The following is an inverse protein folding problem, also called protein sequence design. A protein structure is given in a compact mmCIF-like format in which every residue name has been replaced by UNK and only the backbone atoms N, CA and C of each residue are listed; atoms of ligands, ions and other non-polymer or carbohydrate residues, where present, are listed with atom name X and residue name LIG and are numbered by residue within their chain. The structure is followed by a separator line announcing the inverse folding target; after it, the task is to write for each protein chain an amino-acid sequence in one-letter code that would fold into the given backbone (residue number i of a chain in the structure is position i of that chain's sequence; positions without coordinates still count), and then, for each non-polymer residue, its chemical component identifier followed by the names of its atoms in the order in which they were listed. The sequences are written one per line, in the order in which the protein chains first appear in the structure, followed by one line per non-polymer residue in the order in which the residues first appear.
data_IF_289980635144
#
_entry.id   IF_289980635144
#
_cell.length_a   1.000
_cell.length_b   1.000
_cell.length_c   1.000
_cell.angle_alpha   90.00
_cell.angle_beta   90.00
_cell.angle_gamma   90.00
#
_symmetry.space_group_name_H-M   'P 1'
#
loop_
_entity.id
_entity.type
_entity.pdbx_description
1 polymer ?
#
# COMPACT_ATOMS: atom_id res chain seq x y z
N UNK A 1 7.12 11.15 -19.79
CA UNK A 1 7.59 10.78 -18.13
C UNK A 1 6.61 9.58 -17.97
N UNK A 2 6.54 8.62 -18.06
CA UNK A 2 5.33 7.47 -17.96
C UNK A 2 5.42 6.90 -16.52
N UNK A 3 4.12 7.65 -15.47
CA UNK A 3 3.96 7.08 -14.49
C UNK A 3 3.54 5.41 -14.00
N UNK A 4 4.62 4.79 -13.53
CA UNK A 4 4.58 3.54 -13.32
C UNK A 4 3.79 2.79 -12.45
N UNK A 5 2.62 3.55 -11.95
CA UNK A 5 2.05 3.61 -11.14
C UNK A 5 0.25 3.54 -11.35
N UNK A 6 0.07 3.96 -12.87
CA UNK A 6 -1.56 4.49 -13.17
C UNK A 6 -2.00 2.75 -13.03
N UNK A 7 -2.67 2.66 -12.51
CA UNK A 7 -3.25 1.38 -12.67
C UNK A 7 -4.56 1.19 -12.80
N UNK A 8 -5.41 2.43 -12.98
CA UNK A 8 -6.82 2.79 -13.47
C UNK A 8 -6.40 4.20 -14.36
N UNK A 9 -6.86 2.85 -15.85
CA UNK A 9 -6.50 3.73 -17.16
C UNK A 9 -7.78 4.25 -17.56
N UNK A 10 -9.39 3.72 -17.26
CA UNK A 10 -10.14 3.89 -17.53
C UNK A 10 -11.40 3.74 -16.28
N UNK A 11 -12.06 4.63 -16.21
CA UNK A 11 -12.55 5.23 -14.98
C UNK A 11 -14.43 3.95 -14.40
N UNK A 12 -14.97 3.71 -15.86
CA UNK A 12 -16.06 3.11 -16.36
C UNK A 12 -15.66 1.56 -16.08
N UNK A 13 -14.45 1.17 -15.84
CA UNK A 13 -14.16 -0.46 -15.83
C UNK A 13 -13.86 -0.65 -14.82
N UNK A 14 -13.96 -1.63 -14.07
CA UNK A 14 -14.01 -1.83 -12.76
C UNK A 14 -12.43 -2.71 -12.50
N UNK A 15 -11.31 -1.96 -12.04
CA UNK A 15 -10.23 -2.57 -11.97
C UNK A 15 -9.92 -4.30 -11.48
N UNK A 16 -9.00 -4.62 -11.28
CA UNK A 16 -8.37 -5.99 -10.83
C UNK A 16 -8.77 -6.10 -9.37
N UNK A 17 -9.30 -6.91 -8.70
CA UNK A 17 -9.77 -7.31 -7.07
C UNK A 17 -10.41 -6.08 -6.74
N UNK A 18 -11.83 -5.47 -7.52
CA UNK A 18 -12.78 -4.43 -7.31
C UNK A 18 -13.80 -5.61 -6.15
N UNK A 19 -14.20 -6.85 -6.34
CA UNK A 19 -14.99 -7.45 -5.66
C UNK A 19 -14.11 -8.67 -4.47
N UNK A 20 -13.00 -7.78 -4.32
CA UNK A 20 -12.52 -8.45 -3.22
C UNK A 20 -12.77 -8.21 -1.52
N UNK A 21 -12.88 -9.21 -0.67
CA UNK A 21 -13.33 -8.81 0.81
C UNK A 21 -13.00 -7.46 1.26
N UNK A 22 -13.69 -6.66 1.82
CA UNK A 22 -13.35 -4.96 2.24
C UNK A 22 -11.92 -5.12 2.38
N UNK A 23 -11.60 -5.90 3.76
CA UNK A 23 -10.28 -5.47 4.39
C UNK A 23 -8.91 -5.43 3.24
N UNK A 24 -9.40 -6.62 1.91
CA UNK A 24 -7.95 -6.36 1.27
C UNK A 24 -8.09 -5.75 0.02
N UNK A 25 -9.90 -5.37 -0.27
CA UNK A 25 -9.89 -4.34 -1.20
C UNK A 25 -9.64 -3.13 -0.76
N UNK A 26 -9.77 -2.23 0.61
CA UNK A 26 -9.01 -1.15 0.91
C UNK A 26 -7.75 -1.41 0.90
N UNK A 27 -6.58 -2.22 1.58
CA UNK A 27 -5.49 -1.96 1.47
C UNK A 27 -4.75 -2.54 -0.11
N UNK A 28 -5.56 -2.66 -1.21
CA UNK A 28 -5.36 -2.84 -2.36
C UNK A 28 -5.21 -1.28 -3.11
N UNK A 29 -6.34 -0.80 -2.96
CA UNK A 29 -6.62 0.75 -2.99
C UNK A 29 -5.62 1.62 -2.26
N UNK A 30 -5.54 1.68 -1.29
CA UNK A 30 -4.98 2.10 -0.29
C UNK A 30 -3.30 2.31 -1.20
N UNK A 31 -2.89 0.58 -1.33
CA UNK A 31 -1.69 0.78 -2.15
C UNK A 31 -1.59 1.33 -3.89
N UNK A 32 -2.33 1.18 -4.45
CA UNK A 32 -2.67 1.99 -5.81
C UNK A 32 -2.59 3.18 -5.70
N UNK A 33 -3.45 4.04 -5.00
CA UNK A 33 -2.97 5.52 -4.58
C UNK A 33 -2.42 5.74 -4.00
N UNK A 34 -1.16 5.23 -3.41
CA UNK A 34 0.02 5.42 -2.44
C UNK A 34 -0.11 6.76 -1.60
N UNK A 35 -0.81 6.94 -1.56
CA UNK A 35 -1.33 8.24 -0.31
C UNK A 35 -2.62 7.74 0.52
N UNK A 36 -1.69 7.41 1.90
CA UNK A 36 -2.56 6.44 2.97
C UNK A 36 -2.57 7.59 4.23
N UNK A 37 -3.26 7.26 5.31
CA UNK A 37 -3.16 8.34 6.45
C UNK A 37 -2.52 8.01 7.13
N UNK A 38 -0.94 7.61 6.99
CA UNK A 38 0.24 7.13 7.28
C UNK A 38 0.59 8.37 7.95
N UNK A 39 1.56 7.94 9.09
CA UNK A 39 2.80 8.36 9.91
C UNK A 39 3.32 10.06 9.47
N UNK A 40 3.73 9.39 8.17
CA UNK A 40 4.15 10.86 7.44
C UNK A 40 3.66 11.88 7.13
N UNK A 41 1.94 11.77 6.96
CA UNK A 41 1.43 12.76 6.75
C UNK A 41 0.32 13.01 7.68
N UNK A 42 0.19 12.27 8.89
CA UNK A 42 -0.07 12.64 10.06
C UNK A 42 0.56 13.56 10.72
N UNK A 43 2.05 13.90 10.59
CA UNK A 43 2.86 13.87 11.07
C UNK A 43 3.67 15.72 10.49
N UNK A 44 2.93 15.27 9.52
CA UNK A 44 2.96 16.65 8.69
C UNK A 44 1.72 17.99 8.80
N UNK A 45 0.62 17.31 9.22
CA UNK A 45 -0.30 17.71 9.56
C UNK A 45 -0.39 17.62 11.31
N UNK A 46 0.68 17.24 12.08
CA UNK A 46 0.78 17.08 13.64
C UNK A 46 -0.21 16.35 14.36
N UNK A 47 -0.76 15.58 13.77
CA UNK A 47 -1.53 14.69 14.50
C UNK A 47 -0.83 13.43 14.79
N UNK A 48 0.87 13.05 14.65
CA UNK A 48 1.71 12.67 15.33
C UNK A 48 3.01 12.71 15.82
N UNK A 49 3.78 12.45 16.65
CA UNK A 49 5.04 13.00 17.15
C UNK A 49 6.01 12.41 16.40
N UNK A 50 5.82 11.51 15.49
CA UNK A 50 6.87 10.59 14.94
C UNK A 50 6.33 10.30 13.40
N UNK A 51 6.85 10.22 12.10
CA UNK A 51 6.49 9.81 11.06
C UNK A 51 7.19 8.23 11.03
N UNK A 52 7.88 7.57 11.52
CA UNK A 52 8.74 6.42 11.92
C UNK A 52 7.86 5.58 11.48
N UNK A 53 8.44 4.50 11.09
CA UNK A 53 8.21 3.20 10.71
C UNK A 53 8.80 2.11 12.13
N UNK A 54 7.93 1.28 12.32
CA UNK A 54 8.99 0.45 13.53
C UNK A 54 9.94 -0.48 13.05
N UNK A 55 9.65 -0.47 11.73
CA UNK A 55 11.14 -1.23 11.31
C UNK A 55 12.55 -0.18 11.30
N UNK A 56 12.26 1.23 11.85
CA UNK A 56 13.43 2.04 12.13
C UNK A 56 13.38 3.02 11.38
N UNK A 57 12.86 2.61 9.84
CA UNK A 57 12.53 3.43 9.01
C UNK A 57 12.55 5.35 9.30
N UNK A 58 12.74 6.41 8.63
CA UNK A 58 12.32 7.64 9.10
C UNK A 58 11.11 8.05 8.81
N UNK A 59 10.57 7.67 7.83
CA UNK A 59 9.31 7.95 6.79
C UNK A 59 8.41 7.04 6.68
N UNK A 60 7.17 6.91 7.27
CA UNK A 60 6.59 5.69 7.11
C UNK A 60 5.47 5.48 5.61
N UNK A 61 5.90 5.06 4.64
CA UNK A 61 5.71 5.61 3.29
C UNK A 61 5.08 4.22 2.45
N UNK A 62 4.24 4.21 1.83
CA UNK A 62 3.09 3.22 1.16
C UNK A 62 4.19 2.41 0.49
N UNK A 63 5.43 3.26 -0.42
CA UNK A 63 6.75 2.53 -0.81
C UNK A 63 7.81 1.72 0.06
N UNK A 64 7.75 2.60 1.06
CA UNK A 64 8.62 2.06 1.88
C UNK A 64 7.93 0.95 2.73
N UNK A 65 6.60 0.24 2.94
CA UNK A 65 5.75 -0.35 3.14
C UNK A 65 6.11 -2.27 2.47
N UNK A 66 5.80 -1.76 1.06
CA UNK A 66 5.80 -2.49 0.15
C UNK A 66 7.09 -2.87 -0.25
N UNK A 67 8.08 -2.26 -0.66
CA UNK A 67 9.26 -2.57 -1.50
C UNK A 67 10.53 -2.25 -0.30
N UNK A 68 10.55 -1.65 0.75
CA UNK A 68 11.57 -1.91 1.26
C UNK A 68 11.86 -2.54 2.95
N UNK A 69 10.18 -2.21 3.24
CA UNK A 69 10.20 -2.33 5.10
C UNK A 69 10.93 -4.01 5.29
N UNK A 70 12.06 -4.21 5.79
CA UNK A 70 12.18 -5.72 6.43
C UNK A 70 11.40 -5.76 7.30
N UNK A 71 10.41 -5.84 7.74
CA UNK A 71 9.01 -6.55 8.64
C UNK A 71 7.98 -6.96 7.60
N UNK A 72 7.86 -6.44 6.56
CA UNK A 72 6.37 -6.15 5.55
C UNK A 72 6.77 -6.18 4.07
N UNK A 73 7.99 -6.11 3.80
CA UNK A 73 8.29 -6.60 2.34
C UNK A 73 7.46 -7.18 1.63
N UNK A 74 6.75 -7.19 0.52
CA UNK A 74 6.25 -7.55 -0.21
C UNK A 74 7.52 -8.30 -1.75
N UNK A 75 7.48 -9.39 -1.72
CA UNK A 75 8.92 -9.61 -2.90
C UNK A 75 8.87 -9.46 -4.25
N UNK A 76 7.42 -8.87 -4.47
CA UNK A 76 7.15 -8.44 -5.66
C UNK A 76 6.87 -7.38 -6.39
N UNK A 77 7.01 -6.27 -5.05
CA UNK A 77 6.57 -4.93 -4.82
C UNK A 77 5.24 -4.60 -5.59
N UNK A 78 5.37 -3.28 -4.99
CA UNK A 78 3.69 -2.52 -5.41
C UNK A 78 3.54 -3.34 -6.86
N UNK A 79 4.27 -3.28 -8.33
CA UNK A 79 3.78 -3.56 -9.54
C UNK A 79 2.74 -4.82 -9.25
N UNK A 80 3.52 -5.89 -8.56
CA UNK A 80 2.67 -7.37 -8.68
C UNK A 80 1.46 -7.53 -7.45
N UNK A 81 1.45 -6.53 -6.64
CA UNK A 81 0.10 -6.36 -5.84
C UNK A 81 -1.05 -5.72 -6.68
N UNK A 82 -0.79 -5.55 -7.69
CA UNK A 82 -1.38 -4.96 -8.80
C UNK A 82 -2.32 -5.90 -9.37
N UNK A 83 -1.88 -7.12 -9.52
CA UNK A 83 -2.27 -8.15 -10.54
C UNK A 83 -2.90 -9.70 -9.37
N UNK A 84 -3.35 -8.47 -8.25
CA UNK A 84 -3.82 -9.86 -7.05
C UNK A 84 -3.92 -11.23 -7.56
N UNK A 85 -2.59 -11.18 -7.47
CA UNK A 85 -2.10 -12.85 -7.12
C UNK A 85 -2.40 -13.64 -6.06
N UNK A 86 -2.18 -14.94 -5.68
CA UNK A 86 -2.72 -15.54 -4.31
C UNK A 86 -1.69 -14.87 -3.50
N UNK A 87 -0.69 -15.05 -4.01
CA UNK A 87 0.73 -14.31 -3.14
C UNK A 87 0.54 -13.09 -2.65
N UNK A 88 0.20 -11.68 -3.28
CA UNK A 88 -0.10 -10.74 -2.63
C UNK A 88 -1.91 -10.96 -2.25
N UNK A 89 -3.09 -11.74 -2.01
CA UNK A 89 -3.76 -11.90 -1.21
C UNK A 89 -3.29 -12.01 -0.01
N UNK A 90 -2.55 -13.29 0.35
CA UNK A 90 -2.09 -13.70 1.09
C UNK A 90 -1.26 -13.02 2.29
N UNK A 91 -0.39 -12.22 1.52
CA UNK A 91 0.33 -11.23 1.77
C UNK A 91 -0.46 -10.01 2.64
N UNK A 92 -1.36 -9.50 1.63
CA UNK A 92 -2.42 -8.24 2.26
C UNK A 92 -2.94 -8.82 3.22
N UNK A 93 -3.54 -10.21 3.93
CA UNK A 93 -4.35 -10.75 4.81
C UNK A 93 -3.09 -10.48 6.10
N UNK A 94 -1.96 -11.06 5.73
CA UNK A 94 -1.24 -10.90 7.05
C UNK A 94 -0.77 -9.71 7.84
N UNK A 95 -1.01 -8.94 6.99
CA UNK A 95 -0.50 -7.18 7.47
C UNK A 95 -1.24 -6.65 8.46
N UNK A 96 -0.57 -6.70 9.46
CA UNK A 96 -1.00 -6.15 11.02
C UNK A 96 -1.10 -5.05 10.98
N UNK A 97 -0.87 -3.58 10.02
CA UNK A 97 -1.04 -2.70 9.68
C UNK A 97 -2.58 -2.57 9.29
N UNK A 98 -3.38 -1.23 9.81
CA UNK A 98 -4.53 -1.07 8.89
C UNK A 98 -3.62 0.28 7.44
N UNK A 99 -4.08 0.01 5.94
CA UNK A 99 -3.59 0.50 5.22
C UNK A 99 -4.74 1.31 4.29
#
# INVERSE_FOLDING_TARGET
MFDSYTVITDPTVKPQGFDLPRKQWLTLKTIRSLHARRAHHLHKWGMTESPACDCGYPDRTIPHIVNDCSLRLFHGGIKAIHTVTDAALAWMSTLDLEL
#
